data_IF_045567678626
#
_entry.id   IF_045567678626
#
_cell.length_a   1.000
_cell.length_b   1.000
_cell.length_c   1.000
_cell.angle_alpha   90.00
_cell.angle_beta   90.00
_cell.angle_gamma   90.00
#
_symmetry.space_group_name_H-M   'P 1'
#
loop_
_entity.id
_entity.type
_entity.pdbx_description
1 polymer ?
#
# COMPACT_ATOMS: atom_id res chain seq x y z
N UNK A 1 20.39 13.49 12.47
CA UNK A 1 19.89 13.86 11.07
C UNK A 1 18.42 12.76 11.50
N UNK A 2 18.28 11.91 11.88
CA UNK A 2 16.79 10.81 11.91
C UNK A 2 16.15 11.96 13.31
N UNK A 3 17.00 12.74 14.42
CA UNK A 3 15.92 13.10 15.27
C UNK A 3 15.13 14.47 15.00
N UNK A 4 16.23 15.04 13.83
CA UNK A 4 15.46 16.20 13.18
C UNK A 4 14.35 15.71 12.33
N UNK A 5 14.61 14.77 11.67
CA UNK A 5 13.16 13.86 10.70
C UNK A 5 12.26 13.54 11.54
N UNK A 6 11.99 12.86 12.84
CA UNK A 6 11.04 12.54 14.04
C UNK A 6 10.50 13.83 14.14
N UNK A 7 10.92 15.03 14.54
CA UNK A 7 10.61 16.14 15.30
C UNK A 7 10.11 16.71 14.24
N UNK A 8 10.09 17.05 12.87
CA UNK A 8 9.54 17.19 12.45
C UNK A 8 7.99 16.55 11.42
N UNK A 9 8.28 15.14 12.13
CA UNK A 9 6.85 14.26 11.38
C UNK A 9 6.10 14.73 12.89
N UNK A 10 6.62 14.87 14.08
CA UNK A 10 5.43 15.16 15.41
C UNK A 10 4.85 16.46 14.80
N UNK A 11 5.91 17.87 14.88
CA UNK A 11 5.12 18.50 14.17
C UNK A 11 4.04 18.66 13.38
N UNK A 12 3.85 18.39 12.42
CA UNK A 12 3.24 17.71 11.09
C UNK A 12 2.01 16.95 11.31
N UNK A 13 2.01 16.13 12.18
CA UNK A 13 1.26 15.32 12.74
C UNK A 13 0.37 15.70 13.90
N UNK A 14 1.05 17.01 14.54
CA UNK A 14 0.12 17.42 15.53
C UNK A 14 -0.65 18.85 15.04
N UNK A 15 -0.19 19.32 13.83
CA UNK A 15 -0.40 20.60 13.53
C UNK A 15 -2.09 20.35 12.10
N UNK A 16 -1.43 19.29 11.50
CA UNK A 16 -2.53 18.74 11.10
C UNK A 16 -3.73 17.43 11.15
N UNK A 17 -3.58 17.23 12.46
CA UNK A 17 -4.29 16.30 13.10
C UNK A 17 -4.42 14.68 12.64
N UNK A 18 -2.97 14.32 12.22
CA UNK A 18 -2.86 13.14 11.31
C UNK A 18 -3.54 12.26 11.71
N UNK A 19 -3.64 12.06 13.62
CA UNK A 19 -4.19 10.98 14.14
C UNK A 19 -5.77 11.25 14.89
N UNK A 20 -6.26 10.05 15.28
CA UNK A 20 -7.14 10.18 15.78
C UNK A 20 -7.85 8.96 16.32
N UNK A 21 -8.65 9.14 17.57
CA UNK A 21 -9.04 7.81 18.60
C UNK A 21 -8.99 6.99 18.08
N UNK A 22 -9.43 6.36 16.50
CA UNK A 22 -9.71 5.45 16.01
C UNK A 22 -8.16 4.38 15.69
N UNK A 23 -7.36 5.47 15.02
CA UNK A 23 -6.22 5.16 14.42
C UNK A 23 -5.04 4.93 15.27
N UNK A 24 -4.95 5.77 16.70
CA UNK A 24 -4.62 5.63 18.13
C UNK A 24 -4.66 4.14 18.42
N UNK A 25 -5.80 3.83 18.48
CA UNK A 25 -6.27 2.58 19.22
C UNK A 25 -5.83 1.50 18.12
N UNK A 26 -5.71 1.48 16.86
CA UNK A 26 -5.27 0.59 16.04
C UNK A 26 -3.64 0.47 15.95
N UNK A 27 -2.94 1.43 16.63
CA UNK A 27 -1.69 1.36 16.67
C UNK A 27 -1.50 0.01 17.91
N UNK A 28 -2.22 0.49 19.04
CA UNK A 28 -2.33 0.43 20.36
C UNK A 28 -3.00 -1.29 20.31
N UNK A 29 -3.69 -1.44 20.03
CA UNK A 29 -4.13 -3.05 19.62
C UNK A 29 -2.82 -3.47 18.71
N UNK A 30 -2.32 -3.16 18.13
CA UNK A 30 -1.24 -3.71 17.06
C UNK A 30 -0.08 -4.23 17.70
N UNK A 31 0.23 -2.93 18.77
CA UNK A 31 1.39 -3.73 19.71
C UNK A 31 1.00 -4.50 20.79
N UNK A 32 -0.39 -4.15 21.55
CA UNK A 32 -0.64 -4.99 22.53
C UNK A 32 -0.37 -6.68 22.20
N UNK A 33 -0.65 -6.90 21.10
CA UNK A 33 -1.30 -8.33 20.52
C UNK A 33 0.22 -9.05 19.60
N UNK A 34 1.23 -7.90 19.72
CA UNK A 34 2.95 -8.47 19.14
C UNK A 34 2.95 -8.16 17.56
N UNK A 35 2.41 -7.57 17.16
CA UNK A 35 2.30 -7.71 15.56
C UNK A 35 3.74 -6.42 15.76
N UNK A 36 4.52 -7.13 14.77
CA UNK A 36 5.72 -5.49 14.20
C UNK A 36 5.16 -4.43 13.97
N UNK A 37 6.20 -3.38 14.30
CA UNK A 37 6.13 -2.32 14.58
C UNK A 37 6.38 -1.39 12.79
N UNK A 38 5.73 -1.79 11.93
CA UNK A 38 6.31 -1.88 10.07
C UNK A 38 4.90 -1.21 9.83
N UNK A 39 3.77 -0.83 10.33
CA UNK A 39 2.87 0.18 9.83
C UNK A 39 3.26 1.46 9.04
N UNK A 40 2.13 2.02 8.02
CA UNK A 40 3.09 3.33 7.72
C UNK A 40 2.61 4.29 8.67
N UNK A 41 3.27 5.51 8.16
CA UNK A 41 3.41 6.94 8.96
C UNK A 41 2.16 7.33 9.22
N UNK A 42 1.41 8.44 10.31
CA UNK A 42 0.55 9.02 10.42
C UNK A 42 0.46 9.97 8.76
N UNK A 43 1.71 10.14 8.26
CA UNK A 43 1.64 11.38 7.23
C UNK A 43 1.54 10.41 6.19
N UNK A 44 2.10 9.00 5.61
CA UNK A 44 1.91 8.18 4.77
C UNK A 44 0.71 7.72 4.71
N UNK A 45 0.40 7.44 5.53
CA UNK A 45 -1.69 6.84 5.53
C UNK A 45 -2.17 7.98 5.50
N UNK A 46 -2.05 9.11 5.27
CA UNK A 46 -2.99 10.12 4.55
C UNK A 46 -2.38 10.51 3.38
N UNK A 47 -1.39 10.33 2.97
CA UNK A 47 -0.74 10.65 1.63
C UNK A 47 -1.61 9.38 0.52
N UNK A 48 -1.62 8.51 1.11
CA UNK A 48 -2.67 7.21 0.32
C UNK A 48 -4.01 7.82 0.55
N UNK A 49 -4.70 8.26 1.27
CA UNK A 49 -6.06 8.52 1.02
C UNK A 49 -6.43 9.85 0.30
N UNK A 50 -5.43 10.49 0.76
CA UNK A 50 -5.58 11.98 -0.69
C UNK A 50 -5.09 11.36 -2.01
N UNK A 51 -4.19 10.44 -1.96
CA UNK A 51 -4.61 9.94 -3.48
C UNK A 51 -5.51 9.34 -4.04
N UNK A 52 -6.11 7.96 -2.95
CA UNK A 52 -7.08 7.79 -3.77
C UNK A 52 -8.15 8.97 -3.53
N UNK A 53 -8.37 9.85 -2.94
CA UNK A 53 -9.47 10.82 -3.10
C UNK A 53 -9.26 11.61 -4.65
N UNK A 54 -8.37 12.22 -5.08
CA UNK A 54 -7.42 12.84 -6.16
C UNK A 54 -8.40 11.72 -7.73
N UNK A 55 -7.97 10.38 -7.55
CA UNK A 55 -8.71 10.11 -8.73
C UNK A 55 -9.79 9.54 -8.50
N UNK A 56 -10.54 10.06 -7.18
CA UNK A 56 -12.19 9.71 -6.78
C UNK A 56 -11.95 7.93 -6.69
N UNK A 57 -11.27 7.23 -6.22
CA UNK A 57 -10.92 5.85 -6.14
C UNK A 57 -12.68 5.79 -5.39
N UNK A 58 -13.20 4.29 -5.86
CA UNK A 58 -14.37 3.51 -5.69
C UNK A 58 -13.88 2.40 -4.74
N UNK A 59 -13.00 1.64 -5.74
CA UNK A 59 -12.28 0.20 -5.45
C UNK A 59 -10.90 0.32 -5.21
N UNK A 60 -10.50 -0.36 -4.31
CA UNK A 60 -9.14 -0.01 -3.55
C UNK A 60 -8.76 -1.64 -3.29
N UNK A 61 -7.80 -2.13 -3.89
CA UNK A 61 -6.96 -3.30 -3.65
C UNK A 61 -5.65 -3.08 -2.28
N UNK A 62 -5.86 -3.45 -1.62
CA UNK A 62 -4.09 -3.42 -0.73
C UNK A 62 -3.30 -5.03 -0.64
N UNK A 63 -2.62 -4.95 -0.57
CA UNK A 63 -1.51 -6.18 -0.55
C UNK A 63 -0.60 -6.37 0.83
N UNK A 64 -1.30 -6.78 2.20
CA UNK A 64 -0.17 -6.54 3.33
C UNK A 64 -1.28 -5.49 4.48
N UNK A 65 -2.25 -6.41 5.09
CA UNK A 65 -2.95 -5.63 6.04
C UNK A 65 -2.76 -5.31 7.41
N UNK A 66 -1.36 -6.02 8.08
CA UNK A 66 -1.12 -6.33 9.06
C UNK A 66 -2.26 -5.67 10.14
N UNK A 67 -2.42 -5.10 11.04
CA UNK A 67 -3.14 -4.16 12.14
C UNK A 67 -4.16 -3.24 11.12
N UNK A 68 -4.08 -2.90 10.00
CA UNK A 68 -5.44 -2.46 9.32
C UNK A 68 -5.06 -0.61 9.53
N UNK A 69 -4.06 -0.40 9.77
CA UNK A 69 -3.80 1.50 10.09
C UNK A 69 -3.80 2.13 8.46
N UNK A 70 -3.25 1.57 7.93
CA UNK A 70 -3.73 2.11 6.42
C UNK A 70 -4.66 1.58 5.49
N UNK A 71 -5.20 0.71 6.07
CA UNK A 71 -6.42 0.13 5.46
C UNK A 71 -7.41 1.02 6.06
N UNK A 72 -7.41 1.72 7.68
CA UNK A 72 -8.49 2.48 7.90
C UNK A 72 -8.20 4.35 7.24
N UNK A 73 -7.11 4.45 6.95
CA UNK A 73 -6.63 5.33 5.80
C UNK A 73 -7.59 5.46 4.34
N UNK A 74 -7.26 4.58 4.29
CA UNK A 74 -7.66 4.37 2.27
C UNK A 74 -9.11 4.17 2.80
N UNK A 75 -9.54 3.45 3.72
CA UNK A 75 -11.31 3.09 3.51
C UNK A 75 -11.62 4.34 4.06
N UNK A 76 -11.56 5.21 4.67
CA UNK A 76 -12.20 6.55 5.14
C UNK A 76 -12.38 7.69 3.72
N UNK A 77 -11.29 7.42 2.87
CA UNK A 77 -11.28 8.36 1.39
C UNK A 77 -12.25 7.48 0.46
N UNK A 78 -12.89 6.64 0.66
CA UNK A 78 -14.17 5.81 -0.23
C UNK A 78 -15.14 6.36 -0.45
N UNK A 79 -16.13 6.66 -1.46
CA UNK A 79 -17.75 6.94 -1.56
C UNK A 79 -18.54 5.84 -0.48
N UNK A 80 -19.29 6.35 0.35
CA UNK A 80 -20.31 5.65 0.96
C UNK A 80 -20.61 4.22 0.07
N UNK A 81 -20.66 4.22 -1.25
CA UNK A 81 -20.51 2.90 -1.75
C UNK A 81 -19.19 2.10 -2.31
N UNK A 82 -18.27 2.82 -1.92
CA UNK A 82 -16.55 1.97 -2.19
C UNK A 82 -16.19 1.46 -1.43
N UNK A 83 -15.55 0.47 -2.40
CA UNK A 83 -15.02 -1.02 -0.99
C UNK A 83 -13.51 -0.78 -1.15
N UNK A 84 -13.25 -1.50 -0.20
CA UNK A 84 -11.49 -1.66 0.03
C UNK A 84 -11.51 -3.71 0.29
N UNK A 85 -10.79 -4.43 -0.35
CA UNK A 85 -10.18 -5.43 -0.69
C UNK A 85 -8.95 -5.52 0.05
N UNK A 86 -8.46 -6.09 0.64
CA UNK A 86 -7.51 -6.38 1.65
C UNK A 86 -6.72 -7.76 1.80
N UNK A 87 -5.56 -7.98 1.79
CA UNK A 87 -4.90 -9.03 1.61
C UNK A 87 -3.83 -9.02 2.64
N UNK A 88 -4.06 -10.26 3.32
CA UNK A 88 -3.68 -10.66 4.58
C UNK A 88 -2.83 -12.30 4.88
N UNK A 89 -2.16 -13.07 4.52
CA UNK A 89 -1.79 -14.08 5.73
C UNK A 89 -1.82 -14.87 7.06
N UNK A 90 -1.90 -13.86 7.39
CA UNK A 90 -1.22 -13.94 9.09
C UNK A 90 -2.82 -13.60 9.83
N UNK A 91 -3.33 -15.11 10.16
CA UNK A 91 -4.69 -14.78 10.95
C UNK A 91 -5.03 -14.14 11.94
N UNK A 92 -3.60 -13.92 12.61
CA UNK A 92 -3.69 -13.00 13.89
C UNK A 92 -3.70 -11.47 13.53
N UNK A 93 -2.92 -11.25 12.65
CA UNK A 93 -2.94 -9.75 11.98
C UNK A 93 -4.53 -9.67 11.23
N UNK A 94 -5.11 -9.83 10.66
CA UNK A 94 -6.76 -9.69 9.68
C UNK A 94 -7.47 -9.97 11.30
N UNK A 95 -7.27 -10.92 11.98
CA UNK A 95 -8.17 -10.63 13.15
C UNK A 95 -8.09 -9.36 13.96
N UNK A 96 -6.50 -8.73 14.52
CA UNK A 96 -6.43 -7.27 14.80
C UNK A 96 -6.86 -6.64 13.84
N UNK A 97 -6.91 -6.27 12.68
CA UNK A 97 -7.47 -5.45 11.77
C UNK A 97 -8.74 -5.61 11.40
N UNK A 98 -9.26 -6.60 11.91
CA UNK A 98 -10.84 -6.74 11.95
C UNK A 98 -11.59 -5.60 13.10
N UNK A 99 -10.83 -5.86 14.12
CA UNK A 99 -11.43 -5.54 15.23
C UNK A 99 -10.94 -3.88 15.23
N UNK A 100 -9.89 -3.47 14.30
CA UNK A 100 -10.05 -2.34 14.12
C UNK A 100 -10.39 -1.71 13.52
N UNK A 101 -11.08 -2.12 12.59
CA UNK A 101 -12.48 -1.64 11.09
C UNK A 101 -13.59 -1.46 11.95
N UNK A 102 -13.87 -2.71 12.89
CA UNK A 102 -15.06 -2.48 14.06
C UNK A 102 -14.94 -1.49 14.69
N UNK A 103 -14.46 -1.04 14.86
CA UNK A 103 -13.70 0.09 15.97
C UNK A 103 -13.83 1.60 15.29
N UNK A 104 -13.28 1.07 13.99
CA UNK A 104 -13.60 2.63 12.71
C UNK A 104 -14.73 3.39 12.61
N UNK A 105 -15.78 1.97 12.50
CA UNK A 105 -17.09 1.76 11.59
C UNK A 105 -16.52 1.60 10.36
N UNK A 106 -16.16 1.13 9.50
CA UNK A 106 -15.29 0.54 8.25
C UNK A 106 -15.36 -0.68 8.15
N UNK A 107 -16.26 -2.06 8.83
CA UNK A 107 -16.06 -3.03 8.21
C UNK A 107 -17.21 -3.31 7.62
N UNK A 108 -18.18 -2.54 7.12
CA UNK A 108 -18.81 -2.73 5.88
C UNK A 108 -18.26 -2.34 4.65
N UNK A 109 -17.06 -1.77 4.36
CA UNK A 109 -16.66 -1.15 3.07
C UNK A 109 -15.09 -2.44 3.22
N UNK A 110 -14.83 -2.95 4.04
CA UNK A 110 -13.26 -3.38 4.05
C UNK A 110 -13.92 -5.04 3.71
N UNK A 111 -13.02 -5.18 3.06
CA UNK A 111 -13.05 -6.90 2.77
C UNK A 111 -11.67 -7.48 3.32
N UNK A 112 -11.51 -7.99 4.31
CA UNK A 112 -10.04 -8.93 4.41
C UNK A 112 -10.05 -10.15 4.16
N UNK A 113 -9.25 -10.50 3.17
CA UNK A 113 -9.06 -11.83 2.65
C UNK A 113 -7.75 -12.74 3.27
N UNK A 114 -7.89 -13.43 3.88
CA UNK A 114 -6.82 -14.69 4.81
C UNK A 114 -6.72 -15.50 3.84
N UNK A 115 -5.65 -15.08 2.73
CA UNK A 115 -4.45 -16.21 2.30
C UNK A 115 -3.11 -15.89 1.37
N UNK A 116 -2.81 -16.30 1.00
CA UNK A 116 -1.26 -15.95 0.47
C UNK A 116 -1.95 -14.75 -0.81
N UNK A 117 -1.28 -13.99 -0.55
CA UNK A 117 -1.59 -13.11 -1.67
C UNK A 117 -1.44 -13.35 -3.03
N UNK A 118 -0.61 -13.73 -3.75
CA UNK A 118 -0.72 -14.39 -4.58
C UNK A 118 -1.67 -15.70 -5.12
N UNK A 119 -2.33 -16.42 -4.22
CA UNK A 119 -3.76 -16.90 -4.84
C UNK A 119 -4.44 -15.99 -4.75
N UNK A 120 -5.01 -15.19 -4.26
CA UNK A 120 -5.82 -14.43 -3.81
C UNK A 120 -6.11 -13.79 -5.03
N UNK A 121 -4.73 -13.34 -5.50
CA UNK A 121 -4.39 -12.50 -7.02
C UNK A 121 -5.07 -12.65 -7.92
N UNK A 122 -4.08 -14.15 -8.41
CA UNK A 122 -4.82 -15.24 -9.61
C UNK A 122 -6.38 -15.64 -8.93
N UNK A 123 -6.94 -16.10 -8.14
CA UNK A 123 -7.98 -15.92 -7.90
C UNK A 123 -9.10 -14.75 -8.76
N UNK A 124 -8.86 -13.21 -8.28
CA UNK A 124 -9.48 -11.67 -8.52
C UNK A 124 -9.21 -12.22 -9.91
N UNK A 125 -8.20 -12.59 -10.94
CA UNK A 125 -7.97 -12.23 -12.25
C UNK A 125 -8.48 -13.65 -13.04
N UNK A 126 -8.70 -14.60 -12.18
CA UNK A 126 -9.44 -15.84 -12.92
C UNK A 126 -11.11 -15.47 -13.50
N UNK A 127 -11.35 -14.92 -11.72
CA UNK A 127 -12.94 -14.41 -11.75
C UNK A 127 -13.42 -13.77 -12.56
N UNK A 128 -12.22 -12.79 -13.00
CA UNK A 128 -12.65 -11.14 -13.89
C UNK A 128 -13.17 -10.07 -12.74
N UNK A 129 -12.71 -10.17 -11.47
CA UNK A 129 -13.74 -9.17 -10.64
C UNK A 129 -13.38 -7.91 -11.10
N UNK A 130 -14.25 -6.81 -10.44
CA UNK A 130 -14.36 -5.35 -11.18
C UNK A 130 -13.20 -4.67 -10.59
N UNK A 131 -12.71 -4.13 -11.80
CA UNK A 131 -10.62 -3.33 -12.05
C UNK A 131 -10.76 -2.42 -10.89
N UNK A 132 -10.01 -2.39 -9.78
CA UNK A 132 -9.45 -1.37 -8.64
C UNK A 132 -9.39 0.04 -9.32
N UNK A 133 -9.50 0.94 -8.71
CA UNK A 133 -9.05 2.28 -8.94
C UNK A 133 -7.34 2.79 -8.57
N UNK A 134 -7.19 2.23 -6.99
CA UNK A 134 -5.61 2.22 -6.87
C UNK A 134 -5.68 0.49 -5.87
N UNK A 135 -4.74 0.39 -6.26
CA UNK A 135 -3.84 -0.82 -5.87
C UNK A 135 -2.33 -0.41 -4.97
N UNK A 136 -2.12 -0.48 -3.74
CA UNK A 136 -1.35 -0.45 -2.71
C UNK A 136 -0.30 -2.04 -2.13
N UNK A 137 0.99 -2.17 -2.36
CA UNK A 137 1.84 -3.09 -2.16
C UNK A 137 2.49 -3.28 -1.10
N UNK A 138 2.61 -3.80 0.02
CA UNK A 138 2.85 -3.57 1.13
C UNK A 138 2.70 -5.00 2.00
N UNK A 139 4.03 -5.75 1.32
CA UNK A 139 3.69 -7.11 1.65
C UNK A 139 5.50 -8.03 1.72
N UNK A 140 5.62 -9.13 1.12
CA UNK A 140 6.72 -9.35 1.30
C UNK A 140 7.85 -9.06 -0.13
N UNK A 141 8.94 -8.10 -0.22
CA UNK A 141 9.60 -7.25 -1.11
C UNK A 141 10.05 -8.47 -2.54
N UNK A 142 10.40 -9.72 -1.88
CA UNK A 142 10.73 -10.66 -2.96
C UNK A 142 9.90 -10.74 -3.86
N UNK A 143 8.42 -10.69 -3.67
CA UNK A 143 7.36 -11.10 -5.14
C UNK A 143 6.78 -9.45 -5.15
N UNK A 144 7.29 -8.79 -4.93
CA UNK A 144 7.02 -7.20 -5.60
C UNK A 144 6.58 -7.20 -7.13
N UNK A 145 7.70 -7.65 -7.92
CA UNK A 145 7.13 -8.26 -9.50
C UNK A 145 5.70 -8.61 -9.74
N UNK A 146 5.56 -9.77 -9.22
CA UNK A 146 4.58 -10.78 -9.33
C UNK A 146 3.12 -10.19 -8.74
N UNK A 147 2.99 -9.25 -7.24
CA UNK A 147 2.02 -8.61 -6.97
C UNK A 147 1.55 -7.30 -8.08
N UNK A 148 2.87 -6.82 -8.73
CA UNK A 148 2.88 -5.36 -9.59
C UNK A 148 2.02 -6.22 -10.63
N UNK A 149 2.50 -7.23 -11.32
CA UNK A 149 2.21 -7.64 -12.33
C UNK A 149 0.27 -8.13 -12.56
N UNK A 150 -0.03 -8.79 -10.98
CA UNK A 150 -1.60 -8.68 -11.25
C UNK A 150 -2.09 -7.16 -10.38
N UNK A 151 -1.39 -6.78 -9.77
CA UNK A 151 -1.69 -5.34 -10.14
C UNK A 151 -2.54 -4.64 -11.27
N UNK A 152 -1.33 -4.65 -12.37
CA UNK A 152 -1.92 -4.32 -13.71
C UNK A 152 -2.62 -4.86 -14.56
N UNK A 153 -2.97 -6.26 -14.21
CA UNK A 153 -4.15 -7.02 -14.93
C UNK A 153 -5.77 -6.63 -13.66
N UNK A 154 -5.50 -6.01 -12.92
CA UNK A 154 -6.56 -6.29 -12.28
C UNK A 154 -7.09 -4.47 -11.97
N UNK A 155 -6.47 -3.36 -12.94
CA UNK A 155 -6.22 -2.43 -12.99
C UNK A 155 -6.90 -1.49 -14.54
N UNK A 156 -6.82 -0.55 -14.50
CA UNK A 156 -7.57 0.40 -15.68
C UNK A 156 -6.75 1.67 -16.00
N UNK A 157 -7.27 2.28 -17.35
CA UNK A 157 -6.59 3.47 -17.79
C UNK A 157 -6.92 4.31 -16.75
N UNK A 158 -5.99 5.16 -15.82
CA UNK A 158 -6.45 6.08 -14.80
C UNK A 158 -5.74 5.69 -13.16
N UNK A 159 -6.13 4.55 -13.31
CA UNK A 159 -5.71 3.81 -11.83
C UNK A 159 -4.10 3.95 -11.42
N UNK A 160 -4.04 4.33 -10.16
CA UNK A 160 -2.54 4.20 -9.56
C UNK A 160 -2.62 2.80 -8.83
N UNK A 161 -1.18 2.62 -8.91
CA UNK A 161 -0.74 1.53 -8.47
C UNK A 161 0.75 1.95 -7.49
N UNK A 162 1.04 1.56 -5.87
CA UNK A 162 2.04 2.48 -5.10
C UNK A 162 2.55 1.07 -4.68
N UNK A 163 4.13 0.87 -4.50
CA UNK A 163 4.62 -0.22 -4.27
C UNK A 163 5.42 0.76 -2.70
N UNK A 164 5.31 -0.50 -1.72
CA UNK A 164 6.05 0.63 -0.76
C UNK A 164 7.83 -0.30 -0.49
N UNK A 165 8.37 0.73 0.44
CA UNK A 165 9.59 0.21 0.15
C UNK A 165 10.61 -0.31 -0.36
N UNK A 166 10.61 0.78 -1.44
CA UNK A 166 11.56 0.55 -2.87
C UNK A 166 13.24 1.21 -2.97
N UNK A 167 13.02 1.53 -1.89
CA UNK A 167 14.21 2.23 -1.61
C UNK A 167 15.26 1.18 -1.12
N UNK A 168 14.99 1.05 -0.06
CA UNK A 168 15.30 -0.12 1.27
C UNK A 168 16.50 0.45 1.58
N UNK A 169 16.74 1.75 2.39
CA UNK A 169 17.72 2.77 2.96
C UNK A 169 18.62 3.04 2.01
N UNK A 170 18.52 2.56 0.76
CA UNK A 170 19.26 3.02 0.02
C UNK A 170 19.93 1.90 -0.63
N UNK A 171 19.56 0.67 -0.19
CA UNK A 171 20.66 -0.61 -1.08
C UNK A 171 19.83 -0.94 -2.08
N UNK A 172 18.83 -0.62 -2.81
CA UNK A 172 18.59 -0.60 -3.72
C UNK A 172 19.43 -0.71 -5.27
N UNK A 173 20.39 0.43 -4.69
CA UNK A 173 21.30 0.78 -5.80
C UNK A 173 22.80 -0.28 -6.18
N UNK A 174 22.46 -1.02 -4.57
CA UNK A 174 23.94 -1.89 -4.54
C UNK A 174 23.39 -3.60 -5.89
N UNK A 175 23.51 -3.36 -6.47
CA UNK A 175 23.43 -4.30 -7.78
C UNK A 175 23.76 -6.05 -7.25
N UNK A 176 24.70 -5.66 -6.48
CA UNK A 176 25.48 -7.43 -6.07
C UNK A 176 24.94 -7.74 -4.79
N UNK A 177 23.97 -7.14 -3.98
CA UNK A 177 23.06 -7.09 -2.97
C UNK A 177 22.76 -9.08 -2.76
N UNK A 178 22.82 -9.50 -1.67
CA UNK A 178 22.41 -10.73 -1.66
C UNK A 178 20.89 -10.84 -0.60
N UNK A 179 20.24 -9.43 -0.50
CA UNK A 179 19.22 -9.96 0.27
C UNK A 179 17.73 -9.71 -0.80
N UNK A 180 17.59 -10.57 -0.70
CA UNK A 180 16.30 -10.76 -1.71
C UNK A 180 15.29 -9.73 -1.63
N UNK A 181 15.18 -9.57 -0.39
CA UNK A 181 14.23 -7.92 -0.37
C UNK A 181 14.42 -7.00 -1.81
N UNK A 182 15.84 -6.51 -1.59
CA UNK A 182 16.24 -5.77 -2.69
C UNK A 182 16.43 -5.64 -4.10
N UNK A 183 16.73 -7.43 -4.18
CA UNK A 183 16.52 -7.85 -5.53
C UNK A 183 15.46 -7.95 -6.16
N UNK A 184 14.10 -8.18 -5.32
CA UNK A 184 12.98 -8.25 -5.65
C UNK A 184 12.27 -6.89 -6.27
N UNK A 185 13.08 -5.74 -5.02
CA UNK A 185 12.68 -4.37 -5.96
C UNK A 185 13.22 -4.18 -7.09
N UNK A 186 14.23 -4.74 -7.04
CA UNK A 186 14.96 -4.06 -8.28
C UNK A 186 14.62 -4.78 -9.73
N UNK A 187 14.30 -5.91 -9.36
CA UNK A 187 13.66 -7.12 -10.53
C UNK A 187 11.95 -6.25 -10.88
N UNK A 188 11.17 -5.47 -9.87
CA UNK A 188 10.27 -5.12 -10.05
C UNK A 188 10.40 -3.52 -10.90
N UNK A 189 11.72 -2.93 -10.42
CA UNK A 189 11.99 -1.37 -11.24
C UNK A 189 12.23 -1.99 -13.00
N UNK A 190 13.07 -2.88 -12.91
CA UNK A 190 13.54 -3.37 -14.12
C UNK A 190 12.19 -3.50 -15.37
N UNK A 191 11.24 -4.09 -14.52
CA UNK A 191 10.08 -4.27 -15.03
C UNK A 191 9.12 -3.53 -15.08
N UNK A 192 8.96 -2.60 -14.61
CA UNK A 192 8.27 -1.11 -14.14
C UNK A 192 8.95 -0.49 -15.63
N UNK A 193 10.29 -0.11 -16.01
CA UNK A 193 10.89 0.42 -17.34
C UNK A 193 10.63 -0.19 -18.70
N UNK A 194 10.43 -1.34 -18.32
CA UNK A 194 9.96 -2.13 -19.73
C UNK A 194 8.26 -1.80 -20.26
N UNK A 195 7.56 -1.48 -18.90
CA UNK A 195 6.44 -1.91 -19.06
C UNK A 195 5.41 -0.29 -19.39
N UNK A 196 5.51 -0.46 -20.89
CA UNK A 196 4.53 1.03 -21.72
C UNK A 196 2.96 0.89 -21.03
N UNK A 197 2.45 0.48 -20.55
CA UNK A 197 0.99 0.52 -19.74
C UNK A 197 1.30 1.58 -18.82
N UNK A 198 2.44 2.06 -18.41
CA UNK A 198 2.49 2.73 -16.88
C UNK A 198 3.47 3.72 -16.99
N UNK A 199 2.97 5.31 -16.43
CA UNK A 199 3.81 6.28 -16.39
C UNK A 199 4.18 6.35 -14.76
N UNK A 200 5.65 5.99 -14.20
CA UNK A 200 5.63 5.81 -13.21
C UNK A 200 7.34 6.46 -12.35
N UNK A 201 7.11 6.78 -10.77
CA UNK A 201 8.16 7.42 -10.15
C UNK A 201 8.25 6.79 -9.13
N UNK A 202 9.37 7.21 -8.74
CA UNK A 202 9.83 7.11 -7.03
C UNK A 202 9.88 8.07 -6.26
N UNK A 203 9.30 8.35 -5.02
CA UNK A 203 9.61 9.19 -3.90
C UNK A 203 10.85 8.58 -2.88
N UNK A 204 11.54 9.14 -2.76
CA UNK A 204 12.11 8.75 -1.38
C UNK A 204 12.08 9.80 -0.23
N UNK A 205 11.50 9.24 0.75
CA UNK A 205 10.99 9.55 1.89
C UNK A 205 12.50 9.68 3.10
N UNK A 206 11.88 10.30 4.16
CA UNK A 206 12.95 10.18 5.94
C UNK A 206 11.93 10.59 6.58
N UNK A 207 12.00 10.09 7.39
CA UNK A 207 10.56 10.48 8.93
C UNK A 207 11.39 9.84 10.00
N UNK A 208 9.92 9.42 10.92
CA UNK A 208 10.32 8.79 12.05
C UNK A 208 10.67 7.25 12.11
N UNK A 209 10.06 6.89 10.64
CA UNK A 209 11.08 5.34 10.88
C UNK A 209 12.09 5.33 9.87
N UNK A 210 12.63 6.38 9.03
CA UNK A 210 13.93 6.34 9.26
C UNK A 210 14.07 6.75 7.33
N UNK A 211 14.71 6.01 6.40
CA UNK A 211 15.03 6.48 5.16
C UNK A 211 14.38 5.31 4.36
N UNK A 212 13.74 5.48 3.25
CA UNK A 212 13.03 4.34 2.35
C UNK A 212 12.18 5.25 1.17
N UNK A 213 11.25 4.54 0.89
CA UNK A 213 10.45 5.24 -0.20
C UNK A 213 9.77 4.46 -0.84
N UNK A 214 8.97 4.87 -2.08
CA UNK A 214 7.75 4.02 -2.69
C UNK A 214 7.83 4.25 -4.03
N UNK A 215 7.39 3.29 -5.12
CA UNK A 215 7.08 3.50 -6.35
C UNK A 215 5.95 3.99 -6.60
N UNK A 216 5.17 5.15 -7.11
CA UNK A 216 4.02 5.66 -7.55
C UNK A 216 4.06 5.17 -9.38
N UNK A 217 3.22 4.60 -10.17
CA UNK A 217 2.76 4.02 -10.84
C UNK A 217 1.50 4.40 -11.16
N UNK A 218 1.21 5.10 -12.51
CA UNK A 218 -0.22 5.63 -13.21
C UNK A 218 -0.44 4.72 -14.59
N UNK A 219 -1.14 4.06 -13.91
CA UNK A 219 -2.07 3.21 -15.69
C UNK A 219 -2.54 4.35 -16.55
N UNK A 220 -1.89 4.38 -17.58
CA UNK A 220 -2.21 4.81 -18.92
C UNK A 220 -2.76 4.18 -20.33
N UNK A 221 -3.49 4.84 -21.14
CA UNK A 221 -4.15 4.11 -21.77
C UNK A 221 -3.01 4.15 -23.39
N UNK A 222 -2.21 2.73 -23.61
CA UNK A 222 -1.68 2.76 -24.96
C UNK A 222 -2.63 3.07 -26.07
N UNK A 223 -2.37 4.33 -26.57
CA UNK A 223 -3.06 4.69 -27.60
C UNK A 223 -2.51 3.76 -28.92
N UNK A 224 -3.22 2.36 -29.39
CA UNK A 224 -3.26 1.89 -30.55
C UNK A 224 -2.06 2.89 -31.72
N UNK A 225 -0.77 1.84 -32.40
CA UNK A 225 -0.17 3.09 -33.20
C UNK A 225 -1.45 3.10 -34.41
N UNK A 226 -1.63 4.05 -34.25
CA UNK A 226 -2.53 4.22 -35.86
C UNK A 226 -1.66 3.38 -36.94
N UNK A 227 -2.78 2.68 -37.73
CA UNK A 227 -2.40 1.78 -38.76
C UNK A 227 -1.60 2.73 -39.73
#
# INVERSE_FOLDING_TARGET
MESTWHAVDEYFEQKLALNDPALGAALADSQAEGLPAINVTPAHGKLLALLAQSINARRILEVGTLGGYSTIWMARALPPDGELVTLEIARLHAAVAQRNLDRARLADRVRIVVAPATDSLRQMISERVESFDLVVIDADKERNLEYFEAALALTHPGSLIIVDNVVRKGAVVEADSSDTMVQGVRRLVDRVVDERRVSATVIQTVGGKGYDGFLLARVIDVARPSA
#
